data_IF_213265591714
#
_entry.id   IF_213265591714
#
_cell.length_a   1.000
_cell.length_b   1.000
_cell.length_c   1.000
_cell.angle_alpha   90.00
_cell.angle_beta   90.00
_cell.angle_gamma   90.00
#
_symmetry.space_group_name_H-M   'P 1'
#
loop_
_entity.id
_entity.type
_entity.pdbx_description
1 polymer ?
#
# COMPACT_ATOMS: atom_id res chain seq x y z
N UNK A 1 -46.14 49.63 3.30
CA UNK A 1 -45.56 48.48 2.22
C UNK A 1 -44.35 48.15 2.89
N UNK A 2 -44.31 46.75 2.96
CA UNK A 2 -43.54 45.62 3.22
C UNK A 2 -41.93 46.13 3.50
N UNK A 3 -41.40 46.28 4.49
CA UNK A 3 -40.04 45.89 4.98
C UNK A 3 -40.09 45.58 6.32
N UNK A 4 -40.20 44.53 6.67
CA UNK A 4 -39.39 43.58 8.43
C UNK A 4 -39.72 42.18 7.69
N UNK A 5 -39.06 41.36 7.26
CA UNK A 5 -38.92 39.90 7.15
C UNK A 5 -38.00 39.22 6.60
N UNK A 6 -36.78 39.79 6.53
CA UNK A 6 -35.81 39.17 5.99
C UNK A 6 -34.38 39.03 7.06
N UNK A 7 -34.15 39.37 8.11
CA UNK A 7 -33.25 38.71 9.64
C UNK A 7 -33.60 37.26 9.83
N UNK A 8 -34.48 36.46 10.33
CA UNK A 8 -35.06 35.45 10.38
C UNK A 8 -34.21 34.23 9.54
N UNK A 9 -33.85 34.87 8.15
CA UNK A 9 -33.89 33.77 7.05
C UNK A 9 -32.53 33.82 7.18
N UNK A 10 -31.65 34.77 7.84
CA UNK A 10 -30.25 34.71 7.56
C UNK A 10 -29.63 33.95 8.35
N UNK A 11 -30.57 33.78 9.76
CA UNK A 11 -29.62 33.11 10.95
C UNK A 11 -30.26 31.71 10.73
N UNK A 12 -30.75 31.24 10.03
CA UNK A 12 -30.99 30.02 9.94
C UNK A 12 -30.19 29.02 8.62
N UNK A 13 -30.24 29.57 7.96
CA UNK A 13 -28.76 29.29 6.70
C UNK A 13 -27.03 29.16 7.26
N UNK A 14 -26.80 29.98 8.73
CA UNK A 14 -25.34 29.25 9.04
C UNK A 14 -25.62 28.26 10.10
N UNK A 15 -26.50 27.57 10.44
CA UNK A 15 -26.68 27.02 11.65
C UNK A 15 -26.36 25.42 10.83
N UNK A 16 -26.32 25.48 9.56
CA UNK A 16 -26.27 24.49 8.54
C UNK A 16 -24.74 24.36 8.38
N UNK A 17 -24.03 25.30 8.95
CA UNK A 17 -22.32 25.15 8.64
C UNK A 17 -21.63 24.24 10.03
N UNK A 18 -22.16 22.73 9.63
CA UNK A 18 -21.37 22.02 10.41
C UNK A 18 -19.96 22.19 9.91
N UNK A 19 -19.09 22.92 10.67
CA UNK A 19 -17.79 22.67 10.25
C UNK A 19 -17.10 21.80 10.69
N UNK A 20 -16.81 21.02 9.29
CA UNK A 20 -16.34 19.71 9.18
C UNK A 20 -15.19 19.83 10.14
N UNK A 21 -15.46 18.85 10.96
CA UNK A 21 -14.67 18.90 12.95
C UNK A 21 -13.33 18.69 12.65
N UNK A 22 -12.31 19.41 12.62
CA UNK A 22 -11.06 18.91 12.94
C UNK A 22 -10.79 17.23 13.69
N UNK A 23 -9.98 16.46 12.88
CA UNK A 23 -9.99 15.25 13.88
C UNK A 23 -8.04 14.71 14.22
N UNK A 24 -7.76 14.10 15.03
CA UNK A 24 -6.49 13.63 15.11
C UNK A 24 -7.05 12.23 14.78
N UNK A 25 -6.13 11.71 14.10
CA UNK A 25 -5.97 10.39 12.93
C UNK A 25 -4.45 9.53 13.68
N UNK A 26 -4.95 8.49 13.59
CA UNK A 26 -3.66 7.26 14.60
C UNK A 26 -4.00 5.95 13.71
N UNK A 27 -2.75 5.59 13.05
CA UNK A 27 -2.86 3.69 12.49
C UNK A 27 -2.25 3.24 13.43
N UNK A 28 -3.87 2.45 14.13
CA UNK A 28 -2.97 1.15 14.99
C UNK A 28 -4.39 -0.12 15.28
N UNK A 29 -3.41 -1.55 15.49
CA UNK A 29 -4.30 -2.15 15.66
C UNK A 29 -4.93 -1.69 17.41
N UNK A 30 -5.83 -2.18 17.55
CA UNK A 30 -6.69 -2.02 18.98
C UNK A 30 -6.72 -3.49 19.16
N UNK A 31 -6.80 -4.02 20.55
CA UNK A 31 -6.60 -5.27 21.37
C UNK A 31 -8.28 -5.33 21.29
N UNK A 32 -9.00 -6.81 21.34
CA UNK A 32 -9.71 -7.10 21.83
C UNK A 32 -10.89 -7.02 19.75
N UNK A 33 -10.41 -6.80 18.58
CA UNK A 33 -10.90 -7.03 17.63
C UNK A 33 -9.99 -8.09 16.77
N UNK A 34 -11.13 -8.43 15.74
CA UNK A 34 -10.76 -8.74 14.16
C UNK A 34 -10.89 -8.00 13.02
N UNK A 35 -8.90 -8.33 12.04
CA UNK A 35 -9.54 -7.28 11.06
C UNK A 35 -9.31 -8.56 9.88
N UNK A 36 -10.36 -8.76 9.50
CA UNK A 36 -10.26 -9.56 8.17
C UNK A 36 -9.61 -8.35 6.76
N UNK A 37 -8.34 -8.49 6.34
CA UNK A 37 -8.31 -7.66 5.49
C UNK A 37 -7.57 -8.74 4.05
N UNK A 38 -8.44 -8.38 2.88
CA UNK A 38 -8.10 -8.66 1.74
C UNK A 38 -7.00 -7.75 0.76
N UNK A 39 -6.38 -7.91 0.14
CA UNK A 39 -5.27 -7.28 -0.57
C UNK A 39 -5.45 -8.13 -1.76
N UNK A 40 -5.43 -7.22 -2.84
CA UNK A 40 -5.46 -7.03 -4.59
C UNK A 40 -4.16 -6.51 -4.74
N UNK A 41 -3.66 -7.09 -5.76
CA UNK A 41 -2.47 -6.38 -6.70
C UNK A 41 -2.19 -6.93 -8.05
N UNK A 42 -2.95 -5.57 -8.84
CA UNK A 42 -2.73 -6.20 -10.30
C UNK A 42 -1.72 -5.34 -10.66
N UNK A 43 -0.87 -5.92 -11.52
CA UNK A 43 0.22 -5.21 -12.52
C UNK A 43 0.39 -5.42 -14.07
N UNK A 44 0.66 -4.83 -14.77
CA UNK A 44 1.52 -4.82 -16.19
C UNK A 44 2.46 -4.17 -16.32
N UNK A 45 3.46 -4.80 -16.62
CA UNK A 45 4.76 -4.48 -16.94
C UNK A 45 5.17 -4.94 -18.34
N UNK A 46 5.33 -3.71 -19.25
CA UNK A 46 5.82 -4.18 -20.65
C UNK A 46 7.53 -3.59 -20.12
N UNK A 47 7.81 -4.19 -21.09
CA UNK A 47 9.61 -3.93 -20.96
C UNK A 47 9.95 -3.97 -22.74
N UNK A 48 10.88 -3.11 -23.00
CA UNK A 48 11.51 -2.92 -24.39
C UNK A 48 13.08 -2.96 -24.28
N UNK A 49 13.73 -3.49 -25.48
CA UNK A 49 15.18 -3.35 -25.26
C UNK A 49 15.09 -2.79 -26.90
N UNK A 50 16.11 -1.35 -26.79
CA UNK A 50 16.24 -0.77 -27.87
C UNK A 50 18.19 -0.76 -27.77
N UNK A 51 18.56 -0.27 -29.49
CA UNK A 51 20.48 -0.36 -29.54
C UNK A 51 20.63 -1.35 -30.65
N UNK A 52 21.78 -1.65 -30.47
CA UNK A 52 22.55 -2.95 -31.15
C UNK A 52 21.95 -3.96 -31.75
N UNK A 53 21.44 -4.25 -32.54
CA UNK A 53 21.04 -5.86 -33.50
C UNK A 53 21.75 -6.76 -33.05
N UNK A 54 23.15 -6.50 -32.94
CA UNK A 54 23.96 -7.85 -32.69
C UNK A 54 23.84 -8.29 -31.02
N UNK A 55 23.54 -7.31 -30.31
CA UNK A 55 23.48 -7.40 -29.09
C UNK A 55 21.84 -7.81 -28.64
N UNK A 56 20.83 -6.78 -29.05
CA UNK A 56 19.76 -7.26 -28.65
C UNK A 56 19.33 -9.13 -29.07
N UNK A 57 19.96 -9.46 -30.43
CA UNK A 57 19.54 -11.17 -30.82
C UNK A 57 20.21 -11.70 -29.69
N UNK A 58 21.33 -11.12 -28.98
CA UNK A 58 21.78 -12.19 -28.05
C UNK A 58 20.64 -12.42 -26.42
N UNK A 59 19.87 -11.71 -26.28
CA UNK A 59 18.94 -11.64 -25.47
C UNK A 59 17.97 -12.55 -25.43
N UNK A 60 18.18 -13.52 -24.26
CA UNK A 60 16.99 -14.76 -24.62
C UNK A 60 15.47 -14.43 -24.28
N UNK A 61 15.47 -14.48 -25.29
CA UNK A 61 13.79 -13.26 -24.89
C UNK A 61 13.19 -13.67 -26.37
N UNK A 62 11.99 -14.27 -26.46
CA UNK A 62 11.26 -15.18 -27.81
C UNK A 62 10.43 -13.68 -28.40
N UNK A 63 10.00 -12.50 -27.44
CA UNK A 63 9.23 -11.41 -28.34
C UNK A 63 9.76 -10.28 -27.68
N UNK A 64 10.07 -9.26 -28.05
CA UNK A 64 9.37 -7.96 -27.63
C UNK A 64 8.22 -6.90 -28.31
N UNK A 65 7.76 -6.05 -27.01
CA UNK A 65 8.39 -6.42 -25.58
C UNK A 65 7.74 -7.07 -25.19
N UNK A 66 8.80 -7.36 -24.08
CA UNK A 66 8.59 -8.42 -22.39
C UNK A 66 7.07 -8.10 -21.85
N UNK A 67 6.18 -8.72 -21.94
CA UNK A 67 5.07 -8.20 -21.67
C UNK A 67 4.60 -9.50 -20.15
N UNK A 68 4.41 -9.22 -19.06
CA UNK A 68 4.55 -9.31 -17.91
C UNK A 68 2.89 -8.92 -17.20
N UNK A 69 1.85 -9.91 -16.99
CA UNK A 69 0.82 -9.43 -16.51
C UNK A 69 1.13 -9.98 -14.91
N UNK A 70 0.44 -9.44 -13.50
CA UNK A 70 0.35 -10.05 -12.40
C UNK A 70 -1.19 -9.82 -11.73
N UNK A 71 -1.35 -10.91 -11.30
CA UNK A 71 -2.58 -10.50 -10.41
C UNK A 71 -2.29 -11.36 -8.69
N UNK A 72 -2.43 -10.68 -7.85
CA UNK A 72 -2.23 -11.39 -6.45
C UNK A 72 -3.41 -11.14 -5.48
N UNK A 73 -3.48 -11.62 -4.75
CA UNK A 73 -4.76 -11.85 -3.69
C UNK A 73 -4.12 -12.38 -2.82
N UNK A 74 -4.72 -11.71 -1.52
CA UNK A 74 -4.18 -12.76 0.06
C UNK A 74 -5.61 -12.26 0.67
N UNK A 75 -5.97 -12.74 1.26
CA UNK A 75 -6.90 -12.35 2.50
C UNK A 75 -6.39 -13.32 4.04
N UNK A 76 -6.50 -12.39 4.62
CA UNK A 76 -5.88 -13.24 6.23
C UNK A 76 -6.67 -12.17 7.41
N UNK A 77 -6.36 -12.78 8.62
CA UNK A 77 -7.28 -12.19 9.77
C UNK A 77 -5.85 -11.53 10.89
N UNK A 78 -6.50 -10.47 11.39
CA UNK A 78 -5.66 -10.31 12.51
C UNK A 78 -6.54 -10.04 13.43
N UNK A 79 -5.95 -11.39 14.34
CA UNK A 79 -7.17 -11.36 15.98
C UNK A 79 -6.14 -10.61 16.87
N UNK A 80 -6.94 -9.83 17.64
CA UNK A 80 -6.40 -9.05 18.95
C UNK A 80 -6.59 -9.89 20.06
N UNK A 81 -5.46 -9.98 21.22
CA UNK A 81 -6.45 -9.85 22.64
C UNK A 81 -6.50 -9.08 23.51
N UNK A 82 -6.62 -9.68 24.68
CA UNK A 82 -7.16 -7.81 25.41
C UNK A 82 -5.71 -7.67 25.91
N UNK A 83 -5.74 -6.06 26.30
CA UNK A 83 -4.97 -5.91 26.21
C UNK A 83 -4.17 -5.56 27.90
N UNK A 84 -3.10 -6.22 28.38
CA UNK A 84 -2.27 -5.71 29.41
C UNK A 84 -1.31 -4.71 29.33
N UNK A 85 -1.70 -3.87 30.04
CA UNK A 85 -0.54 -2.54 29.59
C UNK A 85 -0.80 -1.81 28.72
N UNK A 86 1.02 -2.08 27.85
CA UNK A 86 0.77 -1.63 26.62
C UNK A 86 0.98 -3.04 25.43
N UNK A 87 0.55 -3.84 26.13
CA UNK A 87 0.91 -5.01 25.24
C UNK A 87 -0.66 -6.02 25.02
N UNK A 88 -0.96 -6.68 24.19
CA UNK A 88 -2.31 -7.70 23.65
C UNK A 88 -0.84 -8.32 22.65
N UNK A 89 -1.86 -10.10 22.82
CA UNK A 89 -1.35 -11.09 21.99
C UNK A 89 -2.40 -10.98 20.89
N UNK A 90 -1.42 -11.37 19.31
CA UNK A 90 -1.83 -11.01 18.24
C UNK A 90 -2.00 -12.90 17.61
N UNK A 91 -2.32 -13.01 16.74
CA UNK A 91 -2.82 -13.93 15.83
C UNK A 91 -3.22 -13.93 14.91
N UNK A 92 -2.40 -14.46 13.74
CA UNK A 92 -2.44 -13.93 12.16
C UNK A 92 -2.96 -15.19 11.64
N UNK A 93 -3.88 -15.51 11.09
CA UNK A 93 -4.44 -16.48 10.28
C UNK A 93 -4.40 -16.28 8.57
N UNK A 94 -3.66 -16.55 7.94
CA UNK A 94 -3.85 -16.81 6.14
C UNK A 94 -5.33 -17.88 6.00
N UNK A 95 -6.00 -17.27 5.33
CA UNK A 95 -7.22 -17.62 4.68
C UNK A 95 -7.09 -18.41 3.78
N UNK A 96 -6.73 -17.30 2.89
CA UNK A 96 -6.32 -17.74 1.26
C UNK A 96 -5.23 -16.96 0.75
N UNK A 97 -4.09 -17.50 -0.53
CA UNK A 97 -3.83 -16.55 -1.51
C UNK A 97 -3.90 -17.30 -2.88
N UNK A 98 -3.79 -16.16 -4.37
CA UNK A 98 -4.02 -16.44 -5.21
C UNK A 98 -2.90 -16.00 -6.02
N UNK A 99 -2.15 -16.26 -6.93
CA UNK A 99 -0.66 -15.72 -7.49
C UNK A 99 -1.06 -16.27 -8.70
N UNK A 100 -1.48 -15.01 -9.61
CA UNK A 100 -1.24 -15.69 -11.47
C UNK A 100 -0.41 -14.83 -12.08
N UNK A 101 0.16 -15.75 -13.13
CA UNK A 101 1.18 -14.66 -13.62
C UNK A 101 0.80 -14.65 -15.32
N UNK A 102 1.20 -14.20 -16.02
CA UNK A 102 1.03 -14.00 -17.61
C UNK A 102 2.48 -13.36 -17.85
N UNK A 103 3.15 -14.27 -18.67
CA UNK A 103 4.03 -13.67 -19.80
C UNK A 103 3.63 -14.16 -21.03
N UNK A 104 4.29 -12.70 -21.61
CA UNK A 104 3.91 -12.95 -23.31
C UNK A 104 2.36 -13.54 -23.59
N UNK A 105 1.12 -13.61 -22.81
CA UNK A 105 0.08 -14.07 -22.78
C UNK A 105 0.00 -15.52 -22.56
N UNK A 106 1.12 -16.30 -22.17
CA UNK A 106 1.23 -17.43 -21.59
C UNK A 106 1.31 -17.68 -20.32
N UNK A 107 0.11 -18.47 -19.55
CA UNK A 107 0.95 -18.60 -18.23
C UNK A 107 2.07 -19.06 -18.00
N UNK A 108 2.18 -18.21 -16.59
CA UNK A 108 3.61 -18.29 -15.95
C UNK A 108 4.03 -18.68 -14.79
N UNK A 109 4.78 -19.60 -14.03
CA UNK A 109 4.67 -20.17 -12.77
C UNK A 109 4.30 -19.20 -11.84
N UNK A 110 3.31 -19.20 -11.17
CA UNK A 110 2.93 -18.08 -9.81
C UNK A 110 3.92 -18.93 -8.83
N UNK A 111 4.20 -17.92 -8.31
CA UNK A 111 5.13 -18.25 -6.40
C UNK A 111 3.85 -19.26 -5.93
N UNK A 112 4.39 -20.67 -5.15
CA UNK A 112 3.60 -21.11 -4.45
C UNK A 112 2.59 -20.40 -3.15
N UNK A 113 1.70 -20.97 -2.70
CA UNK A 113 0.65 -20.04 -1.74
C UNK A 113 1.36 -20.96 -0.50
N UNK A 114 2.56 -20.55 -0.19
CA UNK A 114 3.19 -20.83 0.72
C UNK A 114 2.88 -20.59 2.06
N UNK A 115 1.77 -19.86 2.31
CA UNK A 115 1.14 -18.56 3.21
C UNK A 115 -0.13 -19.28 3.63
N UNK A 116 -0.86 -19.85 2.60
CA UNK A 116 -2.54 -20.51 2.87
C UNK A 116 -2.31 -21.52 4.06
N UNK A 117 -3.42 -20.96 4.90
CA UNK A 117 -3.84 -21.84 6.04
C UNK A 117 -2.54 -21.77 7.09
N UNK A 118 -1.45 -21.00 7.06
CA UNK A 118 -0.88 -20.63 8.15
C UNK A 118 -1.02 -19.68 9.41
N UNK A 119 -0.61 -20.23 10.30
CA UNK A 119 -1.02 -19.29 11.78
C UNK A 119 0.35 -18.82 12.20
N UNK A 120 0.13 -17.33 12.58
CA UNK A 120 1.87 -16.93 13.08
C UNK A 120 1.23 -16.07 14.23
N UNK A 121 1.34 -16.47 15.67
CA UNK A 121 1.43 -15.84 16.93
C UNK A 121 2.37 -15.41 17.51
N UNK A 122 1.69 -14.25 18.14
CA UNK A 122 3.04 -12.98 18.56
C UNK A 122 2.19 -12.23 19.76
N UNK A 123 2.57 -10.81 19.46
CA UNK A 123 1.74 -9.90 20.17
C UNK A 123 2.23 -8.28 19.22
N UNK A 124 1.29 -7.19 19.92
CA UNK A 124 1.69 -5.83 19.72
C UNK A 124 2.18 -5.26 20.88
N UNK A 125 3.18 -4.48 20.72
CA UNK A 125 3.74 -3.66 21.68
C UNK A 125 3.97 -2.32 20.85
N UNK A 126 3.90 -0.95 21.09
CA UNK A 126 3.91 -0.14 20.76
C UNK A 126 3.71 0.01 19.05
N UNK A 127 2.05 -0.76 18.96
CA UNK A 127 1.37 -0.43 17.97
C UNK A 127 2.00 -1.39 16.84
N UNK A 128 3.25 -2.17 16.79
CA UNK A 128 3.73 -3.11 16.26
C UNK A 128 3.83 -4.36 16.61
N UNK A 129 3.68 -5.56 15.88
CA UNK A 129 3.88 -7.11 15.90
C UNK A 129 4.53 -7.58 15.94
N UNK A 130 5.31 -8.49 17.07
CA UNK A 130 6.15 -9.59 16.49
C UNK A 130 5.69 -10.66 16.89
N UNK A 131 6.55 -11.87 16.02
CA UNK A 131 6.22 -13.22 16.37
C UNK A 131 6.60 -13.76 17.56
N UNK A 132 6.09 -14.93 17.77
CA UNK A 132 6.80 -15.57 19.40
C UNK A 132 8.20 -16.47 18.26
N UNK A 133 9.44 -15.59 18.93
CA UNK A 133 10.44 -16.64 18.40
C UNK A 133 10.81 -17.63 18.78
N UNK A 134 10.37 -18.48 20.07
CA UNK A 134 10.16 -19.76 20.58
C UNK A 134 9.79 -20.76 19.63
N UNK A 135 8.42 -20.29 19.41
CA UNK A 135 7.38 -20.99 18.61
C UNK A 135 8.14 -21.05 17.28
N UNK A 136 8.61 -20.09 16.74
CA UNK A 136 9.14 -20.21 15.16
C UNK A 136 10.53 -20.19 14.59
N UNK A 137 11.23 -20.60 15.96
CA UNK A 137 12.90 -20.10 15.61
C UNK A 137 12.86 -21.37 14.33
N UNK A 138 12.50 -22.32 14.30
CA UNK A 138 12.72 -22.74 12.91
C UNK A 138 12.25 -22.71 11.11
N UNK A 139 11.31 -21.78 11.33
CA UNK A 139 10.59 -21.26 10.04
C UNK A 139 11.49 -19.99 9.62
N UNK A 140 12.01 -20.30 8.50
CA UNK A 140 12.37 -19.42 7.64
C UNK A 140 12.73 -17.63 7.83
N UNK A 141 13.34 -17.07 8.40
CA UNK A 141 13.48 -15.65 7.87
C UNK A 141 13.15 -14.99 6.91
N UNK A 142 13.07 -15.21 5.95
CA UNK A 142 12.19 -14.61 4.47
C UNK A 142 10.86 -15.02 4.94
N UNK A 143 10.28 -16.02 5.32
CA UNK A 143 8.71 -16.23 6.38
C UNK A 143 8.13 -15.09 7.26
N UNK A 144 8.86 -15.08 7.56
CA UNK A 144 8.55 -14.25 9.00
C UNK A 144 8.64 -13.28 8.68
N UNK A 145 9.67 -12.71 7.86
CA UNK A 145 9.62 -11.02 6.90
C UNK A 145 8.58 -10.52 6.53
N UNK A 146 8.08 -11.94 5.87
CA UNK A 146 6.80 -11.62 4.87
C UNK A 146 5.54 -11.61 6.16
N UNK A 147 5.56 -12.06 6.64
CA UNK A 147 4.73 -11.87 8.02
C UNK A 147 4.38 -10.20 8.66
N UNK A 148 5.86 -10.70 9.24
CA UNK A 148 6.00 -9.43 9.79
C UNK A 148 5.57 -7.43 8.29
N UNK A 149 6.11 -7.97 7.46
CA UNK A 149 5.96 -6.74 6.54
C UNK A 149 4.03 -6.72 6.20
N UNK A 150 3.58 -7.84 5.91
CA UNK A 150 1.93 -7.75 6.15
C UNK A 150 1.32 -7.42 6.84
N UNK A 151 1.64 -7.16 8.20
CA UNK A 151 1.00 -7.06 9.56
C UNK A 151 1.18 -5.41 9.58
N UNK A 152 2.66 -5.08 9.66
CA UNK A 152 3.58 -4.05 10.11
C UNK A 152 3.22 -2.96 9.01
N UNK A 153 3.83 -3.66 7.79
CA UNK A 153 3.59 -2.36 6.59
C UNK A 153 2.62 -1.60 5.82
N UNK A 154 1.66 -1.80 6.74
CA UNK A 154 0.08 -1.18 6.32
C UNK A 154 0.28 0.21 8.18
N UNK A 155 0.86 0.73 7.33
CA UNK A 155 1.23 2.13 8.12
C UNK A 155 1.10 3.06 7.21
N UNK A 156 0.53 4.48 8.04
CA UNK A 156 0.23 5.93 7.52
C UNK A 156 0.85 6.30 8.66
N UNK A 157 1.69 7.18 8.52
CA UNK A 157 2.50 8.09 9.65
C UNK A 157 1.47 9.29 9.90
N UNK A 158 0.24 9.64 10.30
CA UNK A 158 -0.51 10.20 10.32
C UNK A 158 0.16 11.76 11.24
N UNK A 159 -0.11 13.06 11.04
CA UNK A 159 0.62 13.98 11.81
C UNK A 159 -0.18 13.96 13.17
N UNK A 160 0.56 14.21 14.42
CA UNK A 160 0.12 14.67 16.00
C UNK A 160 -0.34 15.64 16.18
N UNK A 161 -0.68 16.53 15.25
CA UNK A 161 -1.91 17.57 15.29
C UNK A 161 -3.32 17.01 14.57
N UNK A 162 -4.36 17.98 15.25
CA UNK A 162 -5.55 17.63 14.09
C UNK A 162 -5.32 18.15 13.15
N UNK A 163 -5.98 17.47 11.96
CA UNK A 163 -6.70 17.71 10.42
C UNK A 163 -7.73 18.37 9.82
N UNK A 164 -8.37 19.61 9.29
CA UNK A 164 -9.33 19.82 8.97
C UNK A 164 -9.74 19.24 7.39
N UNK A 165 -11.31 19.18 7.07
CA UNK A 165 -11.26 18.87 5.76
C UNK A 165 -10.32 19.92 4.67
N UNK A 166 -9.53 19.69 3.70
CA UNK A 166 -9.25 20.64 2.78
C UNK A 166 -7.45 20.28 2.67
N UNK A 167 -7.33 20.27 4.33
CA UNK A 167 -5.73 20.09 5.18
C UNK A 167 -5.06 18.66 4.35
N UNK A 168 -3.85 19.06 3.95
CA UNK A 168 -2.81 18.36 3.37
C UNK A 168 -1.79 17.89 4.21
N UNK A 169 -1.00 16.52 4.43
CA UNK A 169 0.29 16.17 4.98
C UNK A 169 0.59 15.02 3.96
N UNK A 170 2.36 14.98 4.25
CA UNK A 170 3.29 14.27 3.35
C UNK A 170 3.94 13.21 3.95
N UNK A 171 4.40 12.33 3.65
CA UNK A 171 4.88 10.76 3.93
C UNK A 171 5.93 10.97 2.93
N UNK A 172 7.36 10.43 3.30
CA UNK A 172 8.20 10.28 2.31
C UNK A 172 8.58 8.66 2.71
N UNK A 173 8.22 7.56 1.74
CA UNK A 173 8.30 6.19 1.81
C UNK A 173 9.58 5.56 0.91
N UNK A 174 10.52 4.77 1.35
CA UNK A 174 12.04 4.61 0.64
C UNK A 174 11.27 3.10 -0.16
N UNK A 175 10.94 2.89 -1.19
CA UNK A 175 10.68 1.84 -1.60
C UNK A 175 11.22 0.81 -2.81
N UNK A 176 11.78 0.17 -2.11
CA UNK A 176 13.07 -1.23 -2.66
C UNK A 176 12.53 -1.78 -3.58
N UNK A 177 12.86 -1.34 -5.14
CA UNK A 177 12.89 -2.34 -6.18
C UNK A 177 13.52 -3.19 -6.40
N UNK A 178 13.50 -4.65 -6.66
CA UNK A 178 14.58 -5.60 -6.84
C UNK A 178 14.55 -5.28 -8.44
N UNK A 179 15.43 -4.84 -8.86
CA UNK A 179 16.22 -4.34 -10.38
C UNK A 179 17.87 -5.10 -10.40
N UNK A 180 17.35 -5.63 -11.56
CA UNK A 180 18.64 -6.82 -11.79
C UNK A 180 19.45 -7.70 -10.69
N UNK A 181 18.87 -8.32 -9.76
CA UNK A 181 18.90 -8.66 -8.54
C UNK A 181 19.24 -8.06 -7.33
N UNK A 182 19.07 -6.55 -7.44
CA UNK A 182 19.63 -5.58 -6.47
C UNK A 182 18.73 -4.85 -6.20
N UNK A 183 18.61 -4.78 -4.30
CA UNK A 183 17.28 -3.83 -4.31
C UNK A 183 17.86 -2.42 -4.46
N UNK A 184 17.35 -1.73 -5.24
CA UNK A 184 17.09 -0.68 -5.10
C UNK A 184 16.37 0.51 -4.78
N UNK A 185 16.63 1.59 -4.03
CA UNK A 185 15.95 2.54 -3.02
C UNK A 185 15.20 3.33 -3.83
N UNK A 186 14.23 3.49 -4.18
CA UNK A 186 13.02 4.67 -4.92
C UNK A 186 12.74 5.49 -4.02
N UNK A 187 13.26 6.97 -4.24
CA UNK A 187 12.63 7.94 -3.11
C UNK A 187 10.42 8.01 -3.40
N UNK A 188 9.85 7.39 -2.68
CA UNK A 188 8.66 7.77 -2.82
C UNK A 188 7.98 8.97 -1.88
N UNK A 189 7.34 9.88 -2.59
CA UNK A 189 6.69 10.70 -1.89
C UNK A 189 5.14 10.63 -2.21
N UNK A 190 4.50 10.67 -1.04
CA UNK A 190 2.88 10.57 -0.62
C UNK A 190 2.12 11.72 -0.17
N UNK A 191 0.96 12.42 -0.62
CA UNK A 191 0.36 13.67 -0.51
C UNK A 191 -0.77 13.13 0.07
N UNK A 192 -1.20 13.06 0.88
CA UNK A 192 -2.83 12.51 1.70
C UNK A 192 -3.42 14.29 1.88
N UNK A 193 -4.48 13.92 1.16
CA UNK A 193 -5.52 15.30 1.58
C UNK A 193 -6.55 15.04 2.36
N UNK A 194 -7.22 15.35 3.19
CA UNK A 194 -8.76 15.13 4.46
C UNK A 194 -9.90 15.63 3.15
N UNK A 195 -10.33 15.16 2.08
CA UNK A 195 -11.50 15.55 2.00
C UNK A 195 -12.81 16.29 2.47
N UNK A 196 -13.19 15.31 3.69
CA UNK A 196 -14.28 14.97 4.53
C UNK A 196 -14.25 13.94 5.84
N UNK A 197 -15.34 14.65 6.89
CA UNK A 197 -15.51 13.67 7.51
C UNK A 197 -17.16 13.20 7.66
N UNK A 198 -17.11 11.99 7.81
CA UNK A 198 -19.00 12.18 7.73
C UNK A 198 -19.13 10.55 8.39
N UNK A 199 -20.51 10.68 9.26
CA UNK A 199 -20.43 9.02 9.50
C UNK A 199 -19.37 8.14 10.26
N UNK A 200 -18.37 8.62 11.06
CA UNK A 200 -17.41 8.15 11.71
C UNK A 200 -16.40 7.52 10.75
N UNK A 201 -16.37 7.91 9.34
CA UNK A 201 -15.16 7.49 8.10
C UNK A 201 -14.41 9.49 8.30
N UNK A 202 -13.44 8.79 7.56
CA UNK A 202 -12.49 10.01 7.13
C UNK A 202 -12.19 9.92 5.70
N UNK A 203 -12.48 10.50 4.74
CA UNK A 203 -12.22 10.13 3.63
C UNK A 203 -11.06 10.91 2.81
N UNK A 204 -9.86 10.57 2.21
CA UNK A 204 -8.60 10.81 1.54
C UNK A 204 -8.24 10.80 0.41
N UNK A 205 -7.52 11.71 -0.11
CA UNK A 205 -7.12 11.69 -1.91
C UNK A 205 -5.82 11.23 -1.16
N UNK A 206 -4.91 10.64 -1.81
CA UNK A 206 -3.79 10.06 -2.00
C UNK A 206 -3.30 10.51 -3.61
N UNK A 207 -1.93 11.23 -3.26
CA UNK A 207 -1.13 11.44 -4.88
C UNK A 207 0.21 10.78 -4.39
N UNK A 208 0.60 10.31 -5.32
CA UNK A 208 2.48 9.30 -5.26
C UNK A 208 2.69 10.61 -6.56
N UNK A 209 3.84 10.19 -5.91
CA UNK A 209 5.42 10.63 -6.97
C UNK A 209 6.02 9.88 -6.78
N UNK A 210 7.16 8.85 -7.63
CA UNK A 210 8.47 8.15 -7.78
C UNK A 210 9.49 8.92 -8.45
N UNK A 211 10.46 9.01 -7.68
CA UNK A 211 11.65 9.94 -8.77
C UNK A 211 12.73 9.12 -8.13
N UNK A 212 13.60 8.68 -9.23
CA UNK A 212 14.83 8.39 -8.97
C UNK A 212 15.85 8.24 -10.20
N UNK A 213 17.30 8.31 -10.05
CA UNK A 213 17.93 9.02 -10.89
C UNK A 213 19.58 8.14 -10.15
N UNK A 214 19.75 7.73 -10.59
CA UNK A 214 21.07 6.85 -10.43
C UNK A 214 22.09 6.17 -11.33
N UNK A 215 23.28 6.04 -10.95
CA UNK A 215 24.31 5.40 -11.75
C UNK A 215 24.94 4.06 -11.25
N UNK A 216 24.45 2.92 -11.95
CA UNK A 216 24.71 1.57 -11.12
C UNK A 216 26.03 1.35 -12.02
N UNK A 217 26.47 0.12 -11.43
CA UNK A 217 27.45 -0.71 -11.90
C UNK A 217 26.89 -1.31 -13.59
N UNK A 218 25.50 -1.64 -13.53
CA UNK A 218 25.43 -1.98 -15.01
C UNK A 218 24.84 -0.81 -16.06
N UNK A 219 24.70 0.36 -15.32
CA UNK A 219 24.39 1.62 -16.55
C UNK A 219 23.40 2.27 -15.41
N UNK A 220 23.49 3.50 -16.41
CA UNK A 220 22.02 4.97 -15.88
C UNK A 220 20.94 4.30 -15.51
N UNK A 221 20.56 4.25 -14.71
CA UNK A 221 18.81 4.23 -14.14
C UNK A 221 18.13 5.32 -13.70
N UNK A 222 16.88 5.52 -14.54
CA UNK A 222 16.18 6.27 -14.23
C UNK A 222 14.77 5.97 -13.97
N UNK A 223 13.75 6.38 -13.42
CA UNK A 223 12.61 5.61 -12.63
C UNK A 223 11.84 7.13 -12.43
N UNK A 224 10.65 7.53 -12.93
CA UNK A 224 9.87 8.30 -12.51
C UNK A 224 8.28 7.65 -12.49
N UNK A 225 7.45 8.34 -11.84
CA UNK A 225 6.36 7.37 -11.83
C UNK A 225 5.00 8.75 -10.85
N UNK A 226 3.93 8.38 -11.38
CA UNK A 226 2.67 9.32 -10.89
C UNK A 226 1.90 7.68 -10.18
N UNK A 227 1.24 8.27 -9.17
CA UNK A 227 -0.25 7.44 -8.94
C UNK A 227 -1.03 8.03 -8.19
N UNK A 228 -1.95 7.82 -8.23
CA UNK A 228 -3.47 8.69 -7.44
C UNK A 228 -4.04 7.43 -6.30
N UNK A 229 -5.18 7.53 -5.17
CA UNK A 229 -5.74 6.54 -3.99
C UNK A 229 -6.27 7.22 -3.93
N UNK A 230 -7.11 6.76 -2.76
CA UNK A 230 -8.31 6.52 -2.04
C UNK A 230 -8.27 6.22 -0.81
N UNK A 231 -8.31 6.81 0.27
CA UNK A 231 -8.41 5.79 1.90
C UNK A 231 -10.08 6.40 2.31
N UNK A 232 -10.59 5.24 2.58
CA UNK A 232 -11.37 5.05 3.90
C UNK A 232 -11.14 5.02 5.36
N UNK A 233 -10.36 5.74 6.14
CA UNK A 233 -10.39 5.45 7.56
C UNK A 233 -11.50 5.42 8.17
N UNK A 234 -11.82 4.73 9.24
CA UNK A 234 -12.85 4.08 10.36
C UNK A 234 -12.40 5.44 11.61
N UNK A 235 -12.94 6.50 11.91
CA UNK A 235 -12.37 7.09 12.84
C UNK A 235 -12.48 6.30 14.12
N UNK A 236 -13.63 5.11 14.31
CA UNK A 236 -13.78 4.55 15.98
C UNK A 236 -12.82 3.74 16.34
N UNK A 237 -12.42 2.74 14.69
CA UNK A 237 -11.37 1.86 15.08
C UNK A 237 -9.77 2.11 15.08
N UNK A 238 -9.53 3.51 14.29
CA UNK A 238 -8.53 3.99 13.87
C UNK A 238 -7.62 3.33 13.45
N UNK A 239 -8.31 2.99 11.95
CA UNK A 239 -7.75 1.72 10.79
C UNK A 239 -9.10 2.01 9.69
N UNK A 240 -8.17 1.71 8.38
CA UNK A 240 -8.86 1.93 7.54
C UNK A 240 -9.83 0.79 6.77
N UNK A 241 -11.06 1.13 6.12
CA UNK A 241 -11.66 0.24 5.62
C UNK A 241 -11.62 -0.37 4.13
N UNK A 242 -10.47 0.65 3.38
CA UNK A 242 -10.55 0.80 1.99
C UNK A 242 -9.16 1.57 2.15
N UNK A 243 -8.16 0.84 1.10
CA UNK A 243 -7.12 1.78 0.14
C UNK A 243 -7.07 1.37 -1.08
N UNK A 244 -6.83 2.26 -1.77
CA UNK A 244 -6.71 1.86 -3.23
C UNK A 244 -5.71 2.98 -3.95
N UNK A 245 -4.44 2.21 -4.45
CA UNK A 245 -3.78 3.26 -4.94
C UNK A 245 -3.83 2.76 -6.59
N UNK A 246 -3.33 3.58 -7.55
CA UNK A 246 -2.95 3.26 -8.76
C UNK A 246 -1.58 4.03 -8.84
N UNK A 247 -0.27 3.21 -9.25
CA UNK A 247 0.66 3.50 -9.72
C UNK A 247 1.05 3.69 -11.06
N UNK A 248 1.62 4.39 -11.52
CA UNK A 248 2.28 3.81 -13.21
C UNK A 248 4.16 4.69 -13.12
N UNK A 249 4.69 3.92 -13.07
CA UNK A 249 6.26 3.85 -13.37
C UNK A 249 6.50 3.90 -14.63
N UNK A 250 7.38 4.22 -15.04
CA UNK A 250 8.12 4.23 -16.36
C UNK A 250 9.71 4.25 -15.83
N UNK A 251 10.61 3.45 -16.86
CA UNK A 251 11.80 3.39 -15.97
C UNK A 251 12.47 3.26 -17.29
N UNK A 252 14.15 3.55 -17.32
CA UNK A 252 14.81 3.30 -18.54
C UNK A 252 16.44 3.12 -17.80
N UNK A 253 16.98 2.00 -18.21
CA UNK A 253 18.68 1.59 -17.88
C UNK A 253 19.19 1.55 -19.27
N UNK A 254 20.36 2.27 -19.14
CA UNK A 254 21.15 2.03 -20.14
C UNK A 254 22.49 1.05 -19.90
N UNK A 255 22.87 0.67 -20.54
CA UNK A 255 23.90 -0.66 -20.34
C UNK A 255 24.36 -1.00 -21.51
N UNK A 256 25.65 -0.13 -21.26
CA UNK A 256 26.72 -0.21 -23.06
C UNK A 256 25.94 -0.03 -24.19
N UNK A 257 25.99 -0.81 -25.29
CA UNK A 257 25.11 -0.36 -26.45
C UNK A 257 23.53 -1.04 -26.51
N UNK A 258 23.10 -1.47 -25.32
CA UNK A 258 21.53 -1.52 -25.10
C UNK A 258 21.06 -0.67 -24.01
N UNK A 259 19.72 0.17 -24.49
CA UNK A 259 18.83 0.67 -23.70
C UNK A 259 17.32 -0.04 -23.18
N UNK A 260 17.25 -0.43 -21.94
CA UNK A 260 15.95 -1.34 -21.73
C UNK A 260 15.26 0.58 -21.29
N UNK A 261 14.00 -0.08 -21.74
CA UNK A 261 12.78 0.73 -21.38
C UNK A 261 11.43 0.45 -21.04
N UNK A 262 10.98 0.65 -19.61
CA UNK A 262 9.25 -0.42 -19.70
C UNK A 262 8.61 0.77 -18.88
N UNK A 263 7.07 0.11 -18.51
CA UNK A 263 6.03 0.99 -18.22
C UNK A 263 5.66 -0.46 -16.99
N UNK A 264 5.26 0.19 -15.95
CA UNK A 264 4.51 -0.64 -14.98
C UNK A 264 3.40 -0.06 -14.81
N UNK A 265 1.86 -0.02 -14.52
CA UNK A 265 0.58 -0.18 -14.46
C UNK A 265 0.33 -1.19 -13.30
N UNK A 266 0.41 -0.69 -11.91
CA UNK A 266 0.08 -1.16 -11.03
C UNK A 266 -1.28 -0.76 -10.19
N UNK A 267 -2.22 -1.71 -9.77
CA UNK A 267 -3.72 -1.08 -9.32
C UNK A 267 -3.40 -1.88 -7.62
N UNK A 268 -3.22 -1.46 -6.52
CA UNK A 268 -3.48 -2.32 -5.09
C UNK A 268 -4.81 -1.67 -4.54
N UNK A 269 -5.46 -2.49 -4.29
CA UNK A 269 -6.37 -2.47 -3.25
C UNK A 269 -6.40 -3.07 -1.85
N UNK A 270 -6.93 -2.58 -0.82
CA UNK A 270 -6.95 -3.22 0.57
C UNK A 270 -8.23 -3.17 1.09
N UNK A 271 -8.87 -3.97 1.37
CA UNK A 271 -10.33 -3.75 2.44
C UNK A 271 -9.96 -4.16 3.91
N UNK A 272 -10.46 -4.04 4.32
CA UNK A 272 -10.44 -4.20 5.91
C UNK A 272 -12.07 -4.44 6.53
N UNK A 273 -12.29 -5.54 6.81
CA UNK A 273 -13.56 -5.70 7.68
C UNK A 273 -12.96 -5.91 9.24
N UNK A 274 -13.80 -5.48 10.08
CA UNK A 274 -12.94 -4.86 11.37
C UNK A 274 -14.65 -5.40 12.76
N UNK A 275 -14.63 -5.82 13.20
CA UNK A 275 -15.21 -6.99 14.23
C UNK A 275 -14.90 -6.99 15.55
N UNK A 276 -15.84 -6.85 16.62
CA UNK A 276 -15.69 -7.66 18.12
C UNK A 276 -15.27 -8.58 17.70
N UNK A 277 -14.64 -9.77 18.50
CA UNK A 277 -14.27 -11.05 18.78
C UNK A 277 -16.03 -11.27 19.80
#
# INVERSE_FOLDING_TARGET
MKKVLIIPFFLFAFANVYAQRAAIFKMKYLPGLVYTITQTTNSLTSIDFTGDKAERDKLPVSQLPIVLQSKNSIKYTVITGAQSQIFFSGNVLFINSSNTRKLNGEEADGMADSLRSKNFSGGFANGSFSLDSEKYRHIPDSVKQIVLAMVNGIKIDFPDKPLNPGDTFTQNIPVNLPIAGKPIAVNTKLVYKLLSTKNNGAFFDVTQTADLKTHTDQGDLEITGNGEGHILYDMKYGFFRSYQNNLTLKFTMQTGKLAMTGTSSTLSVYQTDISTK
#
